data_IF_406286193420
#
_entry.id   IF_406286193420
#
_cell.length_a   1.000
_cell.length_b   1.000
_cell.length_c   1.000
_cell.angle_alpha   90.00
_cell.angle_beta   90.00
_cell.angle_gamma   90.00
#
_symmetry.space_group_name_H-M   'P 1'
#
loop_
_entity.id
_entity.type
_entity.pdbx_description
1 polymer ?
#
# COMPACT_ATOMS: atom_id res chain seq x y z
N UNK A 1 10.90 -14.55 2.22
CA UNK A 1 11.40 -13.55 1.83
C UNK A 1 10.18 -11.87 1.17
N UNK A 2 10.65 -10.93 1.89
CA UNK A 2 10.03 -9.52 0.67
C UNK A 2 10.48 -8.88 0.27
N UNK A 3 9.94 -8.13 -1.09
CA UNK A 3 10.98 -7.10 -1.35
C UNK A 3 10.66 -6.18 -1.37
N UNK A 4 10.73 -4.96 -1.08
CA UNK A 4 10.63 -3.41 -1.01
C UNK A 4 11.64 -2.61 -1.76
N UNK A 5 11.27 -1.45 -1.60
CA UNK A 5 11.67 -0.28 -2.50
C UNK A 5 13.11 0.43 -1.25
N UNK A 6 14.11 0.30 -1.75
CA UNK A 6 15.29 0.41 -0.84
C UNK A 6 15.26 2.40 -0.43
N UNK A 7 14.99 2.85 -1.36
CA UNK A 7 15.32 4.62 -1.39
C UNK A 7 14.11 4.79 -0.14
N UNK A 8 12.71 4.17 -0.87
CA UNK A 8 11.70 4.19 0.18
C UNK A 8 12.18 4.01 1.53
N UNK A 9 12.32 2.93 1.72
CA UNK A 9 13.00 1.88 3.23
C UNK A 9 13.66 2.84 3.91
N UNK A 10 14.80 3.74 3.40
CA UNK A 10 15.80 4.88 3.83
C UNK A 10 15.15 6.17 3.97
N UNK A 11 14.08 6.72 3.65
CA UNK A 11 12.94 7.81 3.65
C UNK A 11 11.93 8.05 4.38
N UNK A 12 11.01 6.87 4.05
CA UNK A 12 9.68 6.56 4.77
C UNK A 12 10.30 6.12 5.68
N UNK A 13 10.64 5.13 6.13
CA UNK A 13 11.07 3.20 7.07
C UNK A 13 10.78 2.42 6.22
N UNK A 14 11.35 0.99 6.60
CA UNK A 14 11.28 -0.22 6.09
C UNK A 14 9.61 -0.79 6.23
N UNK A 15 8.77 -0.11 6.89
CA UNK A 15 7.90 -1.26 7.16
C UNK A 15 6.61 -0.13 6.21
N UNK A 16 7.06 1.21 6.15
CA UNK A 16 6.16 1.70 5.08
C UNK A 16 6.65 1.05 3.40
N UNK A 17 7.89 0.86 3.18
CA UNK A 17 8.47 0.22 1.94
C UNK A 17 7.82 -0.79 1.91
N UNK A 18 7.74 -2.32 2.88
CA UNK A 18 7.11 -3.17 3.13
C UNK A 18 5.64 -3.26 2.17
N UNK A 19 5.23 -2.55 3.14
CA UNK A 19 3.30 -1.97 2.64
C UNK A 19 2.92 -1.68 1.35
N UNK A 20 3.81 -0.75 0.89
CA UNK A 20 4.09 0.18 -0.17
C UNK A 20 3.86 -0.79 -1.62
N UNK A 21 5.05 -1.94 -1.25
CA UNK A 21 5.08 -3.10 -1.93
C UNK A 21 4.13 -4.02 -2.24
N UNK A 22 3.31 -4.25 -0.87
CA UNK A 22 2.42 -5.35 -0.85
C UNK A 22 1.10 -4.37 -1.84
N UNK A 23 1.19 -3.13 -1.68
CA UNK A 23 0.00 -2.21 -2.33
C UNK A 23 -0.14 -2.48 -3.96
N UNK A 24 0.94 -1.95 -4.08
CA UNK A 24 1.64 -1.81 -5.62
C UNK A 24 1.54 -3.55 -6.18
N UNK A 25 1.76 -4.53 -5.85
CA UNK A 25 1.34 -5.99 -6.05
C UNK A 25 -0.12 -6.18 -6.03
N UNK A 26 -1.15 -5.84 -4.77
CA UNK A 26 -2.53 -5.76 -5.08
C UNK A 26 -2.90 -5.20 -6.18
N UNK A 27 -2.32 -3.67 -6.50
CA UNK A 27 -2.68 -3.40 -7.83
C UNK A 27 -2.54 -3.60 -9.16
N UNK A 28 -1.99 -4.84 -9.13
CA UNK A 28 -1.27 -5.42 -10.50
C UNK A 28 -1.96 -6.62 -10.55
N UNK A 29 -2.47 -7.43 -9.87
CA UNK A 29 -2.65 -8.84 -9.67
C UNK A 29 -4.05 -8.63 -9.80
N UNK A 30 -4.64 -9.16 -11.13
CA UNK A 30 -6.29 -9.28 -11.66
C UNK A 30 -7.26 -10.15 -11.00
N UNK A 31 -6.54 -11.24 -10.36
CA UNK A 31 -7.67 -11.93 -9.13
C UNK A 31 -7.59 -11.15 -7.90
N UNK A 32 -7.24 -10.01 -7.10
CA UNK A 32 -7.36 -9.90 -6.13
C UNK A 32 -7.50 -8.28 -6.48
N UNK A 33 -8.04 -7.76 -7.93
CA UNK A 33 -8.41 -6.58 -8.46
C UNK A 33 -9.92 -6.40 -8.12
N UNK A 34 -10.50 -7.37 -7.75
CA UNK A 34 -12.20 -7.24 -8.10
C UNK A 34 -12.81 -6.52 -7.58
N UNK A 35 -11.86 -6.01 -6.58
CA UNK A 35 -12.31 -4.77 -5.76
C UNK A 35 -11.95 -3.36 -5.95
N UNK A 36 -10.83 -3.19 -7.64
CA UNK A 36 -10.64 -1.89 -7.92
C UNK A 36 -11.43 -0.98 -8.76
N UNK A 37 -11.79 0.24 -8.73
CA UNK A 37 -13.02 0.65 -9.28
C UNK A 37 -11.88 2.24 -10.51
N UNK A 38 -11.64 2.71 -10.97
CA UNK A 38 -11.56 3.52 -12.24
C UNK A 38 -12.24 4.88 -11.29
N UNK A 39 -11.62 6.31 -10.56
CA UNK A 39 -12.18 7.07 -10.56
C UNK A 39 -11.17 8.03 -9.90
N UNK A 40 -11.57 9.60 -10.48
CA UNK A 40 -10.72 10.73 -10.33
C UNK A 40 -9.22 10.65 -11.72
N UNK A 41 -9.41 9.55 -12.82
CA UNK A 41 -8.08 9.85 -13.50
C UNK A 41 -7.38 8.24 -12.73
N UNK A 42 -7.68 7.77 -11.45
CA UNK A 42 -7.07 6.67 -10.94
C UNK A 42 -7.70 5.41 -10.67
N UNK A 43 -6.66 4.48 -10.84
CA UNK A 43 -7.35 3.03 -10.01
C UNK A 43 -6.96 3.10 -8.70
N UNK A 44 -8.45 3.05 -8.09
CA UNK A 44 -8.47 2.67 -6.78
C UNK A 44 -8.75 1.09 -6.42
N UNK A 45 -7.72 0.57 -5.49
CA UNK A 45 -7.94 -0.47 -4.82
C UNK A 45 -8.59 -0.43 -3.05
N UNK A 46 -9.58 -1.47 -2.99
CA UNK A 46 -9.72 -1.65 -1.55
C UNK A 46 -8.88 -2.32 -0.55
N UNK A 47 -8.28 -2.18 0.41
CA UNK A 47 -7.23 -2.99 1.23
C UNK A 47 -7.85 -2.75 2.61
N UNK A 48 -8.29 -3.83 3.62
CA UNK A 48 -8.22 -3.28 4.99
C UNK A 48 -6.90 -3.27 5.43
N UNK A 49 -7.06 -3.03 6.84
CA UNK A 49 -5.96 -3.58 7.60
C UNK A 49 -5.56 -4.47 7.96
N UNK A 50 -6.75 -5.32 8.41
CA UNK A 50 -6.62 -6.83 8.66
C UNK A 50 -6.22 -7.88 7.53
N UNK A 51 -6.56 -7.36 6.56
CA UNK A 51 -6.02 -8.31 4.84
C UNK A 51 -4.57 -7.76 4.88
N UNK A 52 -4.26 -6.59 4.99
CA UNK A 52 -2.71 -5.90 5.11
C UNK A 52 -2.06 -7.09 6.02
N UNK A 53 -2.59 -7.00 7.67
CA UNK A 53 -1.38 -7.80 8.63
C UNK A 53 -1.50 -9.39 8.35
N UNK A 54 -2.98 -10.05 7.39
CA UNK A 54 -2.69 -11.35 6.88
C UNK A 54 -1.80 -11.86 5.96
N UNK A 55 -1.95 -10.71 4.82
CA UNK A 55 -0.77 -10.84 3.86
C UNK A 55 1.40 -10.90 4.66
N UNK A 56 1.00 -10.04 5.24
CA UNK A 56 2.17 -9.21 5.82
C UNK A 56 3.39 -10.25 6.68
N UNK A 57 2.19 -10.89 7.94
CA UNK A 57 2.27 -11.34 8.84
C UNK A 57 3.65 -11.32 9.82
N UNK A 58 4.36 -10.27 9.67
CA UNK A 58 6.07 -9.86 10.23
C UNK A 58 5.74 -8.67 11.20
N UNK A 59 3.77 -7.81 10.73
CA UNK A 59 3.66 -6.58 10.88
C UNK A 59 2.56 -6.33 11.77
N UNK A 60 2.49 -6.17 13.04
CA UNK A 60 1.10 -5.88 13.47
C UNK A 60 0.63 -5.14 13.12
N UNK A 61 -0.68 -5.17 13.73
CA UNK A 61 -1.75 -4.16 13.07
C UNK A 61 -1.09 -2.33 13.20
N UNK A 62 -0.88 -2.28 14.21
CA UNK A 62 -0.13 -1.21 14.86
C UNK A 62 0.82 -0.34 14.12
N UNK A 63 2.22 -1.38 13.75
CA UNK A 63 3.16 -1.04 12.70
C UNK A 63 2.37 -0.66 10.87
N UNK A 64 1.73 -1.63 10.95
CA UNK A 64 0.75 -1.05 9.25
C UNK A 64 -0.34 0.13 9.48
N UNK A 65 -0.73 0.38 10.38
CA UNK A 65 -1.28 1.29 10.50
C UNK A 65 -0.42 2.64 10.38
N UNK A 66 1.17 2.33 11.24
CA UNK A 66 2.21 3.37 11.15
C UNK A 66 2.32 3.76 9.61
N UNK A 67 2.57 2.86 9.18
CA UNK A 67 3.25 2.59 7.49
C UNK A 67 2.54 3.43 6.94
N UNK A 68 1.20 3.23 6.91
CA UNK A 68 0.15 3.67 6.08
C UNK A 68 -0.08 5.11 6.47
N UNK A 69 0.12 5.16 7.24
CA UNK A 69 0.13 6.84 7.96
C UNK A 69 1.22 7.53 7.20
N UNK A 70 2.47 6.99 7.53
CA UNK A 70 3.58 7.70 6.48
C UNK A 70 3.43 7.64 4.75
N UNK A 71 3.37 6.76 4.41
CA UNK A 71 2.53 6.82 3.40
C UNK A 71 2.32 8.19 2.35
N UNK A 72 0.93 7.85 3.47
CA UNK A 72 -0.27 9.07 3.05
C UNK A 72 0.34 10.65 3.37
N UNK A 73 1.22 10.74 4.51
CA UNK A 73 1.97 11.94 4.87
C UNK A 73 2.77 12.44 3.93
N UNK A 74 3.92 11.47 3.25
CA UNK A 74 4.81 11.77 2.17
C UNK A 74 4.04 12.15 0.98
N UNK A 75 3.30 11.59 0.74
CA UNK A 75 1.88 11.70 -0.82
C UNK A 75 2.50 11.18 -1.64
N UNK A 76 3.23 9.40 -1.05
CA UNK A 76 2.86 8.56 -1.50
C UNK A 76 1.75 8.12 -2.37
N UNK A 77 0.67 7.58 -1.17
CA UNK A 77 -0.59 7.60 -1.12
C UNK A 77 -1.87 8.34 -1.11
N UNK A 78 -2.83 8.19 -1.51
CA UNK A 78 -4.11 8.49 -1.46
C UNK A 78 -4.77 7.75 -0.55
N UNK A 79 -5.92 8.36 0.18
CA UNK A 79 -6.64 7.47 0.77
C UNK A 79 -8.28 7.93 1.04
N UNK A 80 -9.41 7.23 0.54
CA UNK A 80 -9.91 7.86 0.32
C UNK A 80 -11.79 7.06 0.65
N UNK A 81 -12.39 7.20 1.09
CA UNK A 81 -13.83 6.11 1.52
C UNK A 81 -14.72 5.84 0.23
N UNK A 82 -14.74 4.77 -0.44
CA UNK A 82 -15.15 5.11 -2.11
C UNK A 82 -16.72 3.68 -1.66
N UNK A 83 -16.75 3.32 -0.38
CA UNK A 83 -17.82 2.21 -0.23
C UNK A 83 -19.18 2.95 -0.57
N UNK A 84 -20.21 1.87 -0.99
CA UNK A 84 -21.83 2.65 -1.20
C UNK A 84 -22.14 2.68 0.01
N UNK A 85 -21.94 1.60 0.85
CA UNK A 85 -22.14 1.66 2.67
C UNK A 85 -21.85 2.46 3.04
N UNK A 86 -22.07 3.58 3.55
CA UNK A 86 -21.49 5.02 4.83
C UNK A 86 -21.60 4.14 6.04
N UNK A 87 -21.74 2.73 6.59
CA UNK A 87 -21.25 2.44 7.47
C UNK A 87 -20.07 1.37 7.24
N UNK A 88 -19.59 1.03 6.54
CA UNK A 88 -18.19 0.52 5.62
C UNK A 88 -17.21 1.55 5.69
N UNK A 89 -16.24 1.55 6.47
CA UNK A 89 -15.06 2.46 6.80
C UNK A 89 -13.76 1.75 6.19
N UNK A 90 -13.97 0.92 5.47
CA UNK A 90 -12.82 0.30 4.62
C UNK A 90 -12.45 1.28 3.91
N UNK A 91 -10.95 1.52 3.84
CA UNK A 91 -10.24 2.37 2.74
C UNK A 91 -9.85 1.89 1.43
N UNK A 92 -10.31 2.78 0.74
CA UNK A 92 -9.71 2.76 -0.65
C UNK A 92 -8.23 3.44 -0.82
N UNK A 93 -7.42 2.92 -1.83
CA UNK A 93 -5.81 3.59 -1.85
C UNK A 93 -5.89 3.36 -3.40
N UNK A 94 -4.97 4.88 -3.24
CA UNK A 94 -4.40 4.97 -4.94
C UNK A 94 -3.18 5.43 -4.98
N UNK A 95 -1.59 4.67 -5.41
CA UNK A 95 -0.62 5.42 -5.59
C UNK A 95 -0.57 7.34 -6.36
N UNK A 96 0.06 7.92 -5.71
CA UNK A 96 -0.21 9.55 -6.41
C UNK A 96 0.72 9.15 -7.46
N UNK A 97 0.70 10.28 -8.20
CA UNK A 97 2.00 10.01 -9.10
C UNK A 97 3.80 10.16 -9.26
N UNK A 98 3.66 10.83 -7.71
CA UNK A 98 4.93 10.56 -6.79
C UNK A 98 5.06 9.27 -6.05
N UNK A 99 4.30 8.84 -5.72
CA UNK A 99 4.68 7.19 -5.50
C UNK A 99 4.70 6.28 -6.32
N UNK A 100 3.72 6.63 -7.78
CA UNK A 100 4.04 5.56 -8.97
C UNK A 100 5.09 5.78 -9.50
N UNK A 101 6.23 7.08 -9.86
CA UNK A 101 7.48 6.89 -9.56
C UNK A 101 8.43 6.34 -9.08
N UNK A 102 8.00 6.68 -7.91
CA UNK A 102 9.39 6.54 -6.92
C UNK A 102 9.30 4.66 -7.19
N UNK A 103 7.95 4.51 -7.20
CA UNK A 103 7.97 2.74 -6.95
C UNK A 103 8.65 2.19 -8.57
N UNK A 104 8.18 2.78 -9.39
CA UNK A 104 9.22 2.33 -11.14
C UNK A 104 10.25 2.66 -10.85
N UNK A 105 11.14 3.54 -10.22
CA UNK A 105 12.46 3.89 -9.82
C UNK A 105 13.30 3.44 -9.01
N UNK A 106 12.86 3.20 -8.06
CA UNK A 106 13.60 2.92 -7.00
C UNK A 106 14.14 1.51 -7.14
N UNK A 107 15.43 0.75 -6.25
CA UNK A 107 15.84 -0.21 -6.17
C UNK A 107 15.16 -0.75 -5.51
N UNK A 108 15.36 -2.52 -5.24
CA UNK A 108 14.31 -3.25 -4.62
C UNK A 108 15.24 -4.24 -4.31
N UNK A 109 14.85 -4.55 -2.83
CA UNK A 109 15.71 -4.76 -1.82
C UNK A 109 14.86 -5.99 -0.89
N UNK A 110 15.57 -7.31 -1.16
CA UNK A 110 14.90 -8.28 -0.49
C UNK A 110 15.29 -8.58 0.93
N UNK A 111 14.16 -8.78 1.86
CA UNK A 111 14.47 -9.37 3.17
C UNK A 111 14.40 -10.25 2.91
N UNK A 112 14.67 -11.68 4.45
CA UNK A 112 14.03 -13.00 4.44
C UNK A 112 13.13 -12.41 5.82
N UNK A 113 12.29 -13.39 5.87
CA UNK A 113 10.95 -13.36 7.12
C UNK A 113 11.08 -14.77 7.73
N UNK A 114 11.36 -14.35 8.98
CA UNK A 114 11.48 -15.91 9.65
C UNK A 114 10.19 -16.08 10.69
#
# INVERSE_FOLDING_TARGET
>A
MIKFNEDMASEDGVNAAIVAKLLWDLQHDFLKMKKAVDRYGRRWFRCSMKEMVLELRCLSIDMVKDAVKALVDNGILRKDNLNDNKFDHTNWYTFTEFGTQLMKRGEWYYETIM
#
